data_IF_930259265123
#
_entry.id   IF_930259265123
#
_cell.length_a   1.000
_cell.length_b   1.000
_cell.length_c   1.000
_cell.angle_alpha   90.00
_cell.angle_beta   90.00
_cell.angle_gamma   90.00
#
_symmetry.space_group_name_H-M   'P 1'
#
loop_
_entity.id
_entity.type
_entity.pdbx_description
1 polymer ?
#
# COMPACT_ATOMS: atom_id res chain seq x y z
N UNK A 1 -15.99 -10.50 -31.22
CA UNK A 1 -15.14 -11.12 -30.11
C UNK A 1 -13.82 -10.50 -29.84
N UNK A 2 -13.80 -10.15 -28.07
CA UNK A 2 -12.32 -9.73 -28.29
C UNK A 2 -11.32 -10.20 -28.20
N UNK A 3 -10.47 -9.93 -29.01
CA UNK A 3 -9.12 -10.46 -29.12
C UNK A 3 -7.83 -10.32 -28.03
N UNK A 4 -7.73 -11.80 -27.89
CA UNK A 4 -7.55 -11.83 -26.63
C UNK A 4 -5.72 -12.16 -27.01
N UNK A 5 -5.12 -10.88 -26.25
CA UNK A 5 -3.43 -10.58 -26.03
C UNK A 5 -2.55 -11.46 -25.56
N UNK A 6 -2.13 -12.29 -25.90
CA UNK A 6 -0.71 -13.10 -25.72
C UNK A 6 0.33 -12.29 -25.55
N UNK A 7 0.97 -12.64 -23.70
CA UNK A 7 2.28 -11.73 -23.47
C UNK A 7 3.27 -13.11 -22.59
N UNK A 8 4.44 -12.62 -22.69
CA UNK A 8 5.03 -13.84 -21.73
C UNK A 8 4.56 -13.48 -19.94
N UNK A 9 4.75 -11.77 -19.36
CA UNK A 9 4.48 -11.76 -17.59
C UNK A 9 3.24 -10.49 -18.03
N UNK A 10 2.29 -10.37 -17.08
CA UNK A 10 1.42 -9.18 -16.90
C UNK A 10 1.59 -8.50 -15.98
N UNK A 11 2.10 -7.21 -15.39
CA UNK A 11 2.38 -6.87 -14.08
C UNK A 11 1.17 -5.55 -14.19
N UNK A 12 0.21 -6.04 -12.78
CA UNK A 12 -0.95 -5.39 -12.62
C UNK A 12 -0.25 -4.44 -11.33
N UNK A 13 -0.74 -3.04 -11.94
CA UNK A 13 -0.15 -1.89 -11.41
C UNK A 13 0.92 -1.55 -10.96
N UNK A 14 1.00 -0.53 -11.30
CA UNK A 14 2.51 0.75 -11.37
C UNK A 14 2.73 2.05 -10.86
N UNK A 15 2.55 1.49 -9.54
CA UNK A 15 3.09 2.17 -8.31
C UNK A 15 4.84 1.34 -8.44
N UNK A 16 5.57 2.49 -7.33
CA UNK A 16 6.73 1.50 -7.20
C UNK A 16 6.87 0.63 -7.65
N UNK A 17 6.32 -0.92 -6.69
CA UNK A 17 6.47 -1.51 -7.23
C UNK A 17 6.74 -2.42 -8.10
N UNK A 18 5.68 -2.05 -9.51
CA UNK A 18 4.98 -2.89 -10.22
C UNK A 18 6.25 -1.87 -11.35
N UNK A 19 6.55 -0.36 -11.08
CA UNK A 19 7.45 0.18 -11.95
C UNK A 19 9.17 -0.36 -11.81
N UNK A 20 9.41 -0.99 -10.54
CA UNK A 20 10.59 -1.91 -10.36
C UNK A 20 10.50 -2.97 -11.16
N UNK A 21 9.42 -3.75 -10.93
CA UNK A 21 9.40 -4.91 -11.44
C UNK A 21 9.86 -4.89 -13.47
N UNK A 22 8.51 -3.82 -13.71
CA UNK A 22 8.84 -3.46 -14.99
C UNK A 22 10.30 -3.15 -15.14
N UNK A 23 11.42 -2.73 -14.92
CA UNK A 23 12.39 -1.76 -15.19
C UNK A 23 13.41 -3.27 -15.01
N UNK A 24 13.35 -4.24 -13.95
CA UNK A 24 14.37 -5.47 -13.54
C UNK A 24 13.64 -6.42 -15.13
N UNK A 25 12.42 -6.31 -15.66
CA UNK A 25 11.79 -6.86 -16.92
C UNK A 25 12.60 -6.64 -18.12
N UNK A 26 12.75 -5.24 -18.14
CA UNK A 26 13.27 -4.66 -19.80
C UNK A 26 14.89 -5.06 -19.38
N UNK A 27 15.45 -4.63 -18.13
CA UNK A 27 17.06 -4.79 -17.90
C UNK A 27 17.59 -6.71 -18.31
N UNK A 28 16.64 -7.02 -18.41
CA UNK A 28 16.47 -8.62 -18.63
C UNK A 28 16.68 -9.01 -19.90
N UNK A 29 16.11 -8.09 -20.80
CA UNK A 29 16.00 -8.06 -22.35
C UNK A 29 14.05 -8.13 -22.46
N UNK A 30 13.46 -8.43 -21.77
CA UNK A 30 11.89 -8.41 -21.83
C UNK A 30 11.55 -6.95 -22.63
N UNK A 31 10.82 -7.29 -23.74
CA UNK A 31 10.65 -5.70 -24.43
C UNK A 31 9.15 -5.29 -24.04
N UNK A 32 8.70 -4.59 -23.41
CA UNK A 32 7.16 -3.68 -23.61
C UNK A 32 6.24 -4.17 -24.38
N UNK A 33 4.71 -4.55 -24.34
CA UNK A 33 4.01 -4.58 -25.42
C UNK A 33 4.49 -5.46 -26.19
N UNK A 34 5.33 -6.21 -26.32
CA UNK A 34 5.50 -7.73 -27.15
C UNK A 34 5.75 -8.56 -25.65
N UNK A 35 6.25 -8.87 -24.96
CA UNK A 35 6.90 -9.68 -23.89
C UNK A 35 6.46 -9.73 -22.73
N UNK A 36 5.96 -8.34 -22.57
CA UNK A 36 5.22 -8.40 -20.80
C UNK A 36 4.77 -6.96 -21.56
N UNK A 37 3.47 -6.45 -20.25
CA UNK A 37 2.62 -5.58 -20.53
C UNK A 37 2.20 -5.28 -18.86
N UNK A 38 2.19 -3.21 -18.76
CA UNK A 38 1.42 -3.01 -17.39
C UNK A 38 0.64 -2.51 -17.85
N UNK A 39 -0.02 -2.85 -16.56
CA UNK A 39 -1.29 -2.66 -16.52
C UNK A 39 -1.87 -1.45 -15.12
N UNK A 40 -2.10 -0.47 -15.05
CA UNK A 40 -2.73 0.29 -13.97
C UNK A 40 -4.09 1.33 -14.56
N UNK A 41 -4.89 0.93 -13.30
CA UNK A 41 -5.90 2.12 -13.29
C UNK A 41 -6.16 3.05 -12.91
N UNK A 42 -5.19 3.73 -12.55
CA UNK A 42 -4.74 5.22 -12.16
C UNK A 42 -4.39 5.95 -13.50
N UNK A 43 -5.44 7.56 -13.02
CA UNK A 43 -5.37 8.40 -14.46
C UNK A 43 -3.73 8.67 -15.24
N UNK A 44 -3.27 8.44 -14.51
CA UNK A 44 -1.71 8.75 -14.40
C UNK A 44 -0.70 8.17 -13.56
N UNK A 45 0.63 8.77 -13.73
CA UNK A 45 1.80 8.11 -13.28
C UNK A 45 1.35 8.32 -11.69
N UNK A 46 2.23 7.49 -10.58
CA UNK A 46 2.38 8.32 -9.13
C UNK A 46 1.89 7.04 -8.53
N UNK A 47 1.16 5.74 -9.19
CA UNK A 47 0.46 5.09 -8.34
C UNK A 47 -0.26 5.50 -6.82
N UNK A 48 -0.19 4.83 -5.81
CA UNK A 48 -0.70 5.27 -4.21
C UNK A 48 -0.79 7.17 -4.19
N UNK A 49 0.77 7.38 -4.40
CA UNK A 49 1.52 8.49 -4.21
C UNK A 49 0.35 9.78 -4.58
N UNK A 50 -0.04 9.76 -5.70
CA UNK A 50 -1.17 10.80 -6.59
C UNK A 50 -2.01 10.52 -5.73
N UNK A 51 -2.41 10.04 -4.93
CA UNK A 51 -3.78 10.39 -3.87
C UNK A 51 -3.34 10.77 -2.57
N UNK A 52 -1.97 10.93 -1.78
CA UNK A 52 -1.89 11.67 -0.58
C UNK A 52 -2.36 12.83 -0.88
N UNK A 53 -2.60 13.16 0.78
CA UNK A 53 -2.87 14.52 1.08
C UNK A 53 -2.59 15.65 0.83
N UNK A 54 -2.61 16.93 0.44
CA UNK A 54 -1.89 18.22 0.31
C UNK A 54 -1.26 18.49 1.06
N UNK A 55 -1.28 18.55 2.17
CA UNK A 55 -0.19 18.90 3.26
C UNK A 55 0.91 17.95 3.30
N UNK A 56 1.09 16.89 2.75
CA UNK A 56 2.06 15.83 2.78
C UNK A 56 3.00 16.51 1.77
N UNK A 57 4.46 17.16 2.57
CA UNK A 57 5.28 17.38 1.58
C UNK A 57 6.45 16.45 1.74
N UNK A 58 7.11 16.55 0.25
CA UNK A 58 7.82 15.84 0.43
C UNK A 58 9.03 15.80 1.35
N UNK A 59 9.53 16.65 1.72
CA UNK A 59 10.69 16.68 2.81
C UNK A 59 10.27 15.92 4.25
N UNK A 60 8.85 15.47 4.17
CA UNK A 60 7.79 15.06 5.18
C UNK A 60 7.53 13.81 5.10
N UNK A 61 7.92 13.08 4.06
CA UNK A 61 7.71 12.08 3.55
C UNK A 61 8.69 10.45 3.81
N UNK A 62 8.03 10.08 4.75
CA UNK A 62 8.81 8.63 5.13
C UNK A 62 9.16 7.73 4.45
N UNK A 63 9.88 7.08 4.03
CA UNK A 63 9.91 5.87 3.32
C UNK A 63 9.81 5.73 1.64
N UNK A 64 9.87 7.16 1.04
CA UNK A 64 10.53 7.30 -0.36
C UNK A 64 11.54 6.74 -0.49
N UNK A 65 12.24 6.04 -1.11
CA UNK A 65 13.23 5.83 -1.75
C UNK A 65 13.62 5.90 -3.59
N UNK A 66 14.34 6.06 -4.07
CA UNK A 66 14.51 6.30 -5.41
C UNK A 66 14.28 4.76 -6.01
N UNK A 67 13.92 4.48 -7.52
CA UNK A 67 13.27 3.48 -8.61
C UNK A 67 14.58 3.07 -8.76
N UNK A 68 14.84 1.94 -8.82
CA UNK A 68 16.30 1.38 -9.33
C UNK A 68 16.77 2.42 -10.96
N UNK A 69 17.76 2.54 -11.19
CA UNK A 69 18.64 3.09 -12.68
C UNK A 69 18.22 4.09 -12.62
N UNK A 70 17.32 4.93 -11.64
CA UNK A 70 17.32 6.65 -11.48
C UNK A 70 16.88 7.33 -10.24
N UNK A 71 17.84 7.87 -9.72
CA UNK A 71 17.77 8.66 -8.43
C UNK A 71 16.80 9.87 -8.89
N UNK A 72 16.06 10.30 -7.89
CA UNK A 72 15.34 11.43 -7.63
C UNK A 72 15.81 12.49 -7.09
N UNK A 73 16.55 13.60 -7.48
CA UNK A 73 17.23 14.76 -7.04
C UNK A 73 16.62 15.98 -7.58
N UNK A 74 17.63 16.94 -6.73
CA UNK A 74 16.79 18.34 -7.07
C UNK A 74 15.01 18.41 -6.74
N UNK A 75 14.47 17.67 -6.10
CA UNK A 75 13.28 17.73 -5.83
C UNK A 75 12.91 18.93 -4.67
N UNK A 76 11.88 20.17 -4.61
CA UNK A 76 11.78 20.92 -3.39
C UNK A 76 11.06 20.46 -2.24
N UNK A 77 11.70 20.44 -1.20
CA UNK A 77 11.47 19.26 -0.09
C UNK A 77 9.99 20.24 0.59
N UNK A 78 9.75 21.56 0.06
CA UNK A 78 8.18 22.04 0.94
C UNK A 78 7.27 21.64 -0.50
N UNK A 79 7.58 20.96 -1.76
CA UNK A 79 6.46 20.75 -2.64
C UNK A 79 5.40 19.44 -1.95
N UNK A 80 4.10 19.65 -2.31
CA UNK A 80 3.28 18.29 -2.39
C UNK A 80 4.15 17.21 -2.63
N UNK A 81 4.05 16.03 -1.91
CA UNK A 81 4.75 14.71 -2.42
C UNK A 81 4.12 14.30 -3.46
N UNK A 82 2.82 14.19 -3.65
CA UNK A 82 2.20 13.50 -4.73
C UNK A 82 2.02 14.16 -5.77
N UNK A 83 2.63 15.60 -6.07
CA UNK A 83 2.93 15.96 -7.59
C UNK A 83 4.87 15.54 -7.20
N UNK A 84 6.06 16.22 -6.86
CA UNK A 84 7.21 15.60 -7.27
C UNK A 84 7.13 13.92 -7.11
N UNK A 85 5.85 12.99 -6.56
CA UNK A 85 6.42 11.53 -6.70
C UNK A 85 5.62 11.22 -8.40
N UNK A 86 4.93 11.85 -8.33
CA UNK A 86 4.03 11.90 -9.65
C UNK A 86 4.90 11.94 -10.99
N UNK A 87 5.71 13.57 -11.15
CA UNK A 87 6.07 13.90 -12.26
C UNK A 87 7.69 12.67 -12.58
N UNK A 88 8.13 12.26 -10.83
CA UNK A 88 8.95 11.24 -10.97
C UNK A 88 8.89 10.11 -11.82
N UNK A 89 7.82 9.34 -10.93
CA UNK A 89 7.28 8.31 -11.90
C UNK A 89 7.03 8.32 -13.53
N UNK A 90 6.53 9.52 -13.75
CA UNK A 90 6.04 9.94 -15.15
C UNK A 90 7.52 9.55 -16.43
N UNK A 91 8.57 10.27 -15.56
CA UNK A 91 9.54 10.73 -16.14
C UNK A 91 10.06 9.41 -16.13
N UNK A 92 10.75 8.60 -14.94
CA UNK A 92 11.32 7.31 -14.72
C UNK A 92 10.67 6.36 -16.09
N UNK A 93 8.82 6.25 -16.02
CA UNK A 93 8.39 5.08 -17.31
C UNK A 93 8.64 5.77 -18.47
N UNK A 94 9.32 7.34 -18.64
CA UNK A 94 9.74 7.75 -20.60
C UNK A 94 11.00 6.76 -20.46
N UNK A 95 11.54 7.44 -19.17
CA UNK A 95 13.35 6.97 -19.24
C UNK A 95 13.52 5.83 -19.64
N UNK A 96 12.96 4.56 -18.99
CA UNK A 96 13.02 3.11 -19.34
C UNK A 96 12.23 2.73 -20.72
N UNK A 97 11.10 3.61 -21.23
CA UNK A 97 10.25 2.94 -21.84
C UNK A 97 9.00 1.92 -21.65
N UNK A 98 8.83 2.19 -20.19
CA UNK A 98 8.37 1.38 -20.02
C UNK A 98 6.14 0.90 -20.28
N UNK A 99 5.92 1.63 -21.27
CA UNK A 99 4.76 2.00 -21.56
C UNK A 99 3.65 1.49 -21.27
N UNK A 100 3.24 1.63 -20.08
CA UNK A 100 2.52 1.38 -18.81
C UNK A 100 1.11 1.82 -20.03
N UNK A 101 0.05 0.74 -19.80
CA UNK A 101 -1.20 1.49 -19.98
C UNK A 101 -2.38 1.65 -19.08
N UNK A 102 -3.03 3.04 -19.39
CA UNK A 102 -3.72 3.50 -18.44
C UNK A 102 -4.86 4.46 -19.15
N UNK A 103 -5.83 4.83 -18.21
CA UNK A 103 -6.40 3.50 -17.16
C UNK A 103 -7.00 2.33 -17.69
N UNK A 104 -6.17 1.48 -17.29
CA UNK A 104 -6.76 0.08 -17.41
C UNK A 104 -7.25 -0.32 -15.88
N UNK A 105 -8.37 -0.86 -15.47
CA UNK A 105 -8.71 -1.79 -14.66
C UNK A 105 -8.95 -3.08 -14.36
N UNK A 106 -7.75 -3.74 -14.05
CA UNK A 106 -7.85 -5.49 -13.98
C UNK A 106 -9.20 -5.64 -13.27
N UNK A 107 -9.89 -6.26 -13.42
CA UNK A 107 -11.74 -6.71 -13.05
C UNK A 107 -11.09 -8.09 -12.21
N UNK A 108 -10.84 -9.25 -13.19
CA UNK A 108 -10.25 -10.42 -12.44
C UNK A 108 -8.96 -11.36 -13.22
N UNK A 109 -8.48 -12.50 -12.50
CA UNK A 109 -7.75 -13.34 -13.16
C UNK A 109 -7.70 -14.54 -12.90
N UNK A 110 -8.14 -15.46 -13.95
CA UNK A 110 -8.50 -16.76 -13.88
C UNK A 110 -7.69 -17.82 -14.47
N UNK A 111 -7.58 -18.91 -14.08
CA UNK A 111 -7.07 -19.99 -14.87
C UNK A 111 -7.76 -19.75 -16.56
N UNK A 112 -6.51 -19.88 -17.27
CA UNK A 112 -6.56 -19.90 -18.96
C UNK A 112 -6.26 -21.42 -19.59
N UNK A 113 -6.30 -21.15 -20.63
CA UNK A 113 -6.40 -22.45 -21.38
C UNK A 113 -4.60 -22.34 -21.79
N UNK A 114 -3.99 -23.93 -21.77
CA UNK A 114 -2.93 -24.03 -22.20
C UNK A 114 -1.79 -23.73 -20.77
N UNK A 115 -2.20 -23.95 -19.94
CA UNK A 115 -1.42 -23.06 -18.58
C UNK A 115 -0.96 -22.01 -18.55
N UNK A 116 -1.72 -20.97 -19.09
CA UNK A 116 -1.71 -19.63 -19.26
C UNK A 116 -2.97 -19.21 -17.72
N UNK A 117 -2.66 -18.17 -17.89
CA UNK A 117 -3.33 -16.97 -16.81
C UNK A 117 -4.44 -16.09 -17.63
N UNK A 118 -5.60 -16.03 -17.79
CA UNK A 118 -6.65 -14.81 -18.17
C UNK A 118 -6.68 -13.62 -16.93
N UNK A 119 -6.32 -12.66 -17.83
CA UNK A 119 -6.45 -11.27 -17.20
C UNK A 119 -7.58 -10.37 -17.83
N UNK A 120 -8.69 -10.92 -17.09
CA UNK A 120 -9.86 -9.87 -17.42
C UNK A 120 -9.17 -8.25 -17.09
N UNK A 121 -10.00 -7.32 -18.38
CA UNK A 121 -9.55 -5.93 -18.00
C UNK A 121 -10.61 -5.26 -18.47
N UNK A 122 -10.70 -3.63 -18.44
CA UNK A 122 -11.73 -2.80 -19.00
C UNK A 122 -11.03 -2.69 -20.54
N UNK A 123 -10.19 -3.13 -20.95
CA UNK A 123 -9.65 -2.51 -22.24
C UNK A 123 -9.33 -3.89 -22.95
N UNK A 124 -10.27 -4.80 -22.33
CA UNK A 124 -9.81 -6.53 -23.22
C UNK A 124 -9.51 -7.58 -22.49
N UNK A 125 -8.83 -8.61 -23.03
CA UNK A 125 -8.49 -9.69 -22.08
C UNK A 125 -6.99 -10.28 -22.55
N UNK A 126 -5.71 -10.62 -21.32
CA UNK A 126 -4.56 -11.18 -21.68
C UNK A 126 -4.53 -11.99 -21.09
N UNK A 127 -3.51 -13.09 -21.98
CA UNK A 127 -3.25 -14.45 -22.03
C UNK A 127 -1.90 -14.68 -21.45
N UNK A 128 -1.21 -14.96 -20.00
CA UNK A 128 -0.08 -14.68 -19.48
C UNK A 128 0.25 -15.84 -19.14
N UNK A 129 1.60 -16.23 -19.21
CA UNK A 129 2.32 -17.27 -18.12
C UNK A 129 2.62 -17.27 -16.67
N UNK A 130 3.18 -15.41 -16.40
CA UNK A 130 3.30 -15.52 -15.48
C UNK A 130 2.94 -14.20 -14.87
N UNK A 131 2.56 -13.71 -13.72
CA UNK A 131 2.23 -12.44 -13.02
C UNK A 131 2.54 -11.96 -12.15
N UNK A 132 2.97 -10.50 -11.92
CA UNK A 132 3.43 -9.77 -11.11
C UNK A 132 2.15 -8.61 -10.78
N UNK A 133 1.39 -8.94 -9.16
CA UNK A 133 0.90 -8.28 -8.74
C UNK A 133 1.35 -6.85 -7.76
N UNK A 134 1.29 -6.14 -8.16
CA UNK A 134 2.19 -4.75 -7.39
C UNK A 134 0.92 -3.63 -7.34
N UNK A 135 -0.69 -3.98 -7.20
CA UNK A 135 -1.32 -3.12 -7.08
C UNK A 135 -1.38 -2.50 -5.33
N UNK A 136 -0.95 -2.77 -4.42
CA UNK A 136 -0.32 -2.65 -3.47
C UNK A 136 -2.07 -2.42 -2.09
N UNK A 137 -1.97 -1.43 -1.71
CA UNK A 137 -3.51 -1.79 -0.77
C UNK A 137 -4.48 -0.09 -0.71
N UNK A 138 -3.76 0.88 -1.58
CA UNK A 138 -4.46 2.34 -0.90
C UNK A 138 -5.84 2.19 -1.32
N UNK A 139 -6.46 1.36 -2.45
CA UNK A 139 -7.73 1.65 -2.85
C UNK A 139 -8.59 0.96 -1.80
N UNK A 140 -7.95 0.26 -1.11
CA UNK A 140 -9.33 -0.64 0.24
C UNK A 140 -9.08 0.15 1.49
N UNK A 141 -9.07 1.05 1.73
CA UNK A 141 -9.31 1.61 3.41
C UNK A 141 -9.91 0.66 3.96
N UNK A 142 -9.68 -0.20 5.43
CA UNK A 142 -10.08 -0.51 6.11
C UNK A 142 -11.07 0.41 7.37
N UNK A 143 -12.23 0.33 6.65
CA UNK A 143 -13.72 0.71 7.79
C UNK A 143 -13.93 -0.16 8.65
N UNK A 144 -13.62 -0.22 9.96
CA UNK A 144 -13.97 -1.17 11.07
C UNK A 144 -15.80 -1.14 11.16
N UNK A 145 -16.95 -1.52 11.40
CA UNK A 145 -18.00 -1.59 11.41
C UNK A 145 -18.26 -1.19 13.37
N UNK A 146 -18.50 -0.41 14.00
CA UNK A 146 -18.94 -0.19 15.00
C UNK A 146 -20.22 0.36 15.48
N UNK A 147 -21.36 -0.22 16.10
CA UNK A 147 -21.95 -0.14 16.63
C UNK A 147 -22.77 1.42 16.90
N UNK A 148 -24.26 1.87 16.37
CA UNK A 148 -24.35 3.15 16.11
C UNK A 148 -24.02 3.73 15.04
N UNK A 149 -22.83 3.67 14.09
CA UNK A 149 -21.88 4.55 13.06
C UNK A 149 -22.88 5.02 12.20
N UNK A 150 -24.43 4.45 11.92
CA UNK A 150 -24.75 4.58 11.24
C UNK A 150 -26.25 6.01 11.65
N UNK A 151 -25.98 6.18 12.82
CA UNK A 151 -27.15 7.39 13.66
C UNK A 151 -25.67 8.42 13.83
N UNK A 152 -24.64 8.41 13.67
CA UNK A 152 -23.81 9.77 13.62
C UNK A 152 -24.20 10.69 12.37
N UNK A 153 -24.49 11.60 13.32
CA UNK A 153 -24.91 13.16 12.40
C UNK A 153 -23.49 13.58 11.73
N UNK A 154 -22.40 13.59 12.59
CA UNK A 154 -20.87 14.44 11.99
C UNK A 154 -20.49 13.56 11.00
N UNK A 155 -19.95 13.98 10.49
CA UNK A 155 -18.55 13.45 9.23
C UNK A 155 -17.93 12.24 9.62
N UNK A 156 -17.67 11.16 9.05
CA UNK A 156 -17.14 9.87 9.09
C UNK A 156 -15.82 10.09 7.82
N UNK A 157 -14.75 10.20 8.32
CA UNK A 157 -13.87 10.17 7.10
C UNK A 157 -12.91 9.38 7.22
N UNK A 158 -12.00 8.58 6.46
CA UNK A 158 -11.04 8.10 6.08
C UNK A 158 -9.61 8.52 5.57
N UNK A 159 -8.16 8.40 5.95
CA UNK A 159 -7.66 9.26 5.76
C UNK A 159 -6.65 8.65 4.43
N UNK A 160 -7.76 8.60 3.66
CA UNK A 160 -7.58 8.21 2.20
C UNK A 160 -8.28 9.43 1.45
N UNK A 161 -8.99 10.08 1.98
CA UNK A 161 -9.86 10.98 1.40
C UNK A 161 -9.61 12.27 2.42
N UNK A 162 -7.97 12.46 3.25
CA UNK A 162 -8.12 13.67 3.82
C UNK A 162 -7.51 14.79 3.24
N UNK A 163 -8.58 15.75 3.44
CA UNK A 163 -8.61 16.72 2.82
C UNK A 163 -7.49 18.11 3.03
N UNK A 164 -6.65 17.60 4.57
CA UNK A 164 -6.28 19.01 5.11
C UNK A 164 -6.61 19.45 6.08
N UNK A 165 -5.80 19.92 7.22
CA UNK A 165 -5.80 20.06 8.82
C UNK A 165 -7.22 21.47 8.82
N UNK A 166 -6.79 22.55 8.07
CA UNK A 166 -7.34 23.38 7.77
C UNK A 166 -9.19 23.35 7.33
N UNK A 167 -9.86 22.31 6.56
CA UNK A 167 -11.03 21.56 6.72
C UNK A 167 -12.00 20.57 8.23
N UNK A 168 -10.96 21.20 9.18
CA UNK A 168 -11.23 20.32 10.22
C UNK A 168 -11.59 21.79 11.74
N UNK A 169 -10.87 22.93 11.36
CA UNK A 169 -10.67 24.48 12.01
C UNK A 169 -12.15 24.40 12.79
N UNK A 170 -11.88 24.88 13.95
CA UNK A 170 -13.02 24.88 14.60
C UNK A 170 -13.82 23.57 15.73
N UNK A 171 -13.61 22.42 14.56
CA UNK A 171 -14.72 20.70 14.74
C UNK A 171 -13.92 20.10 16.07
N UNK A 172 -14.47 19.71 16.51
CA UNK A 172 -14.31 18.22 17.58
C UNK A 172 -14.14 17.24 17.15
N UNK A 173 -12.62 16.75 16.68
CA UNK A 173 -12.26 15.63 16.12
C UNK A 173 -11.76 14.66 16.97
N UNK A 174 -12.32 13.14 16.43
CA UNK A 174 -11.80 12.14 16.78
C UNK A 174 -11.16 11.40 16.04
N UNK A 175 -9.71 11.05 15.96
CA UNK A 175 -8.38 10.43 15.18
C UNK A 175 -8.55 8.87 15.55
N UNK A 176 -9.03 7.96 15.04
CA UNK A 176 -9.29 6.60 15.60
C UNK A 176 -7.66 5.68 14.75
N UNK A 177 -6.82 5.37 15.45
CA UNK A 177 -5.64 4.33 14.94
C UNK A 177 -4.71 5.06 15.65
N UNK A 178 -3.72 3.72 16.17
CA UNK A 178 -2.38 4.29 16.66
C UNK A 178 -0.94 4.04 15.85
N UNK A 179 -1.32 3.76 14.30
CA UNK A 179 -0.03 3.68 13.11
C UNK A 179 0.59 5.41 13.08
N UNK A 180 1.01 5.01 12.38
CA UNK A 180 2.00 6.89 11.90
C UNK A 180 1.08 7.65 11.34
N UNK A 181 0.10 7.24 10.52
CA UNK A 181 -0.57 8.21 9.86
C UNK A 181 -1.64 8.63 10.67
N UNK A 182 -1.85 8.19 11.66
CA UNK A 182 -2.94 8.36 12.96
C UNK A 182 -2.28 9.53 13.56
N UNK A 183 -1.41 9.36 14.31
CA UNK A 183 -0.27 10.21 14.90
C UNK A 183 0.25 11.27 14.07
N UNK A 184 0.31 11.41 12.57
CA UNK A 184 0.92 12.19 11.92
C UNK A 184 -0.66 12.95 11.84
N UNK A 185 -1.83 12.82 11.78
CA UNK A 185 -2.46 13.35 10.85
C UNK A 185 -3.19 13.70 12.63
N UNK A 186 -3.69 13.46 13.53
CA UNK A 186 -4.18 13.65 14.24
C UNK A 186 -2.87 15.25 15.49
N UNK A 187 -1.62 15.19 14.92
CA UNK A 187 -0.95 16.25 15.70
C UNK A 187 -0.94 17.32 14.08
N UNK A 188 -1.37 17.26 13.22
CA UNK A 188 -1.60 17.91 12.00
C UNK A 188 -2.95 19.15 12.04
N UNK A 189 -3.85 18.00 12.96
CA UNK A 189 -5.21 18.81 13.22
C UNK A 189 -5.20 19.55 14.30
N UNK A 190 -4.48 19.21 15.25
CA UNK A 190 -5.21 19.49 16.37
C UNK A 190 -4.23 21.05 16.66
N UNK A 191 -3.59 21.73 15.62
CA UNK A 191 -3.94 23.23 15.45
C UNK A 191 -4.74 23.99 15.45
N UNK A 192 -5.88 23.23 14.56
CA UNK A 192 -6.92 23.88 13.79
C UNK A 192 -8.40 23.61 14.37
N UNK A 193 -8.30 22.20 15.17
CA UNK A 193 -9.40 21.77 15.72
C UNK A 193 -9.82 22.78 16.85
N UNK A 194 -11.09 22.79 17.41
CA UNK A 194 -11.41 23.07 18.26
C UNK A 194 -10.97 22.10 19.76
N UNK A 195 -11.20 20.78 19.14
CA UNK A 195 -10.31 19.55 20.69
C UNK A 195 -10.57 18.56 19.35
N UNK A 196 -9.28 17.68 19.92
CA UNK A 196 -9.01 16.37 19.61
C UNK A 196 -9.06 15.08 20.59
N UNK A 197 -9.26 13.99 20.03
CA UNK A 197 -9.29 12.82 20.79
C UNK A 197 -8.62 11.85 20.13
N UNK A 198 -7.51 11.28 20.94
CA UNK A 198 -7.01 10.22 20.51
C UNK A 198 -7.67 8.83 20.75
N UNK A 199 -7.97 7.91 20.00
CA UNK A 199 -8.51 6.85 19.94
C UNK A 199 -7.72 5.52 19.43
N UNK A 200 -7.35 4.52 20.25
CA UNK A 200 -6.47 3.45 19.60
C UNK A 200 -7.06 1.81 20.02
N UNK A 201 -6.94 0.95 19.44
CA UNK A 201 -7.54 -0.30 19.98
C UNK A 201 -6.64 -1.04 20.69
N UNK A 202 -5.81 -0.65 20.34
CA UNK A 202 -4.02 -1.18 21.39
C UNK A 202 -3.20 0.03 21.88
N UNK A 203 -2.58 -0.27 23.05
CA UNK A 203 -2.24 0.88 23.71
C UNK A 203 -0.72 1.29 22.40
N UNK A 204 -0.27 2.61 21.51
CA UNK A 204 1.06 2.85 21.12
C UNK A 204 2.18 1.89 21.56
N UNK A 205 3.15 0.94 20.67
CA UNK A 205 4.33 0.93 21.46
C UNK A 205 5.43 2.41 20.28
N UNK A 206 5.88 2.77 21.43
CA UNK A 206 6.94 4.10 20.99
C UNK A 206 8.27 3.46 20.97
N UNK A 207 9.32 3.84 20.25
CA UNK A 207 10.28 3.23 20.02
C UNK A 207 11.65 4.27 19.97
N UNK A 208 12.50 4.20 21.10
CA UNK A 208 13.49 5.12 20.55
C UNK A 208 14.88 4.90 20.16
N UNK A 209 15.74 5.89 19.60
CA UNK A 209 17.02 5.40 18.69
C UNK A 209 16.55 5.73 17.14
N UNK A 210 17.38 6.10 16.75
CA UNK A 210 17.72 5.35 15.13
C UNK A 210 16.97 4.02 14.39
N UNK A 211 16.43 4.19 13.34
CA UNK A 211 15.99 3.15 12.75
C UNK A 211 17.49 2.68 11.71
N UNK A 212 17.57 1.82 11.92
CA UNK A 212 19.16 1.26 11.04
C UNK A 212 18.68 -0.05 10.02
N UNK A 213 19.61 -0.47 9.22
CA UNK A 213 19.62 -1.30 7.99
C UNK A 213 19.09 -2.52 8.87
N UNK A 214 19.25 -2.70 10.31
CA UNK A 214 19.19 -3.94 10.69
C UNK A 214 18.17 -4.32 11.38
N UNK A 215 17.56 -3.41 11.95
CA UNK A 215 16.13 -3.23 12.51
C UNK A 215 15.10 -2.93 10.97
N UNK A 216 15.37 -2.40 10.60
CA UNK A 216 14.47 -2.81 8.77
C UNK A 216 14.36 -4.19 8.72
N UNK A 217 15.34 -4.94 8.33
CA UNK A 217 15.55 -6.16 8.16
C UNK A 217 14.81 -7.44 9.11
N UNK A 218 15.09 -6.95 10.27
CA UNK A 218 14.73 -8.17 11.20
C UNK A 218 12.97 -7.74 11.27
N UNK A 219 12.67 -6.58 11.16
CA UNK A 219 11.04 -5.95 11.14
C UNK A 219 10.71 -6.68 9.38
N UNK A 220 11.50 -6.77 8.56
CA UNK A 220 10.83 -7.48 7.60
C UNK A 220 10.62 -8.85 7.94
N UNK A 221 11.45 -9.50 8.03
CA UNK A 221 11.18 -10.77 8.50
C UNK A 221 10.50 -11.26 9.61
N UNK A 222 9.99 -10.36 10.86
CA UNK A 222 8.65 -11.07 10.89
C UNK A 222 7.15 -10.99 10.47
N UNK A 223 7.49 -9.75 9.20
CA UNK A 223 6.49 -10.06 8.09
C UNK A 223 6.26 -10.96 7.22
N UNK A 224 7.55 -11.19 7.12
CA UNK A 224 7.86 -12.40 5.87
C UNK A 224 7.59 -14.04 6.43
N UNK A 225 7.53 -14.60 7.72
CA UNK A 225 7.31 -15.13 8.68
C UNK A 225 6.07 -15.58 8.96
N UNK A 226 5.30 -14.21 8.53
CA UNK A 226 3.35 -14.42 8.59
C UNK A 226 2.82 -14.41 7.14
N UNK A 227 3.99 -14.44 6.11
CA UNK A 227 3.36 -14.41 4.58
C UNK A 227 3.58 -15.63 4.61
N UNK A 228 4.57 -16.26 4.64
CA UNK A 228 4.88 -17.89 4.65
C UNK A 228 4.18 -18.72 5.42
N UNK A 229 3.63 -18.45 6.60
CA UNK A 229 2.54 -19.30 6.73
C UNK A 229 1.22 -18.91 6.69
N UNK A 230 1.01 -18.20 5.72
CA UNK A 230 -0.57 -18.13 5.55
C UNK A 230 -1.46 -16.80 5.72
N UNK A 231 -0.84 -16.50 6.68
CA UNK A 231 -1.29 -15.34 7.72
C UNK A 231 -1.63 -13.94 6.89
N UNK A 232 -2.13 -13.08 6.92
CA UNK A 232 -2.00 -11.54 6.51
C UNK A 232 -0.75 -11.12 7.11
N UNK A 233 -0.52 -9.94 6.11
CA UNK A 233 1.32 -9.29 7.05
C UNK A 233 0.44 -8.48 7.62
N UNK A 234 1.34 -7.88 8.55
CA UNK A 234 0.99 -6.84 9.46
C UNK A 234 1.45 -5.39 9.31
N UNK A 235 1.17 -4.79 9.56
CA UNK A 235 2.17 -3.03 9.11
C UNK A 235 3.65 -3.27 10.25
N UNK A 236 4.73 -2.55 9.22
CA UNK A 236 5.58 -2.52 9.90
C UNK A 236 5.16 -2.01 11.31
N UNK A 237 4.67 -0.64 11.13
CA UNK A 237 4.83 0.06 12.61
C UNK A 237 4.24 -1.23 13.72
N UNK A 238 3.40 -2.00 13.02
CA UNK A 238 2.80 -2.81 14.10
C UNK A 238 3.94 -3.71 15.04
N UNK A 239 5.45 -3.90 14.28
CA UNK A 239 6.16 -4.88 14.35
C UNK A 239 7.31 -3.63 15.16
N UNK A 240 7.12 -2.49 14.82
CA UNK A 240 8.50 -2.32 15.36
C UNK A 240 8.35 -1.11 15.98
N UNK A 241 6.98 -0.57 16.05
CA UNK A 241 6.78 0.41 16.89
C UNK A 241 7.12 2.01 16.15
N UNK A 242 6.36 2.46 16.80
CA UNK A 242 6.25 4.12 15.74
C UNK A 242 8.00 4.92 16.85
N UNK A 243 8.30 5.88 15.88
CA UNK A 243 9.59 6.61 16.22
C UNK A 243 9.60 7.48 16.91
N UNK A 244 9.95 7.50 18.64
CA UNK A 244 9.65 8.46 19.19
C UNK A 244 10.48 9.93 19.01
N UNK A 245 9.82 10.80 17.85
CA UNK A 245 10.56 11.92 17.17
C UNK A 245 10.14 12.93 18.40
N UNK A 246 11.05 14.36 17.85
CA UNK A 246 10.68 15.84 18.60
C UNK A 246 9.35 15.79 18.86
N UNK A 247 8.78 15.78 17.62
CA UNK A 247 7.45 16.19 17.28
C UNK A 247 6.40 15.27 17.88
N UNK A 248 6.65 13.83 17.86
CA UNK A 248 5.37 12.96 19.28
C UNK A 248 6.36 13.07 20.37
N UNK A 249 7.39 13.39 20.76
CA UNK A 249 7.35 13.82 22.50
C UNK A 249 7.05 15.55 22.34
N UNK A 250 6.43 16.30 21.94
CA UNK A 250 5.93 17.28 21.97
C UNK A 250 4.31 16.78 22.07
N UNK A 251 3.80 16.13 20.88
CA UNK A 251 2.53 15.41 21.22
C UNK A 251 2.10 14.70 22.29
N UNK A 252 3.10 14.18 23.09
CA UNK A 252 2.70 13.59 24.58
C UNK A 252 2.52 14.67 25.28
N UNK A 253 3.73 15.25 25.72
CA UNK A 253 4.16 16.81 26.78
C UNK A 253 2.82 17.50 26.71
N UNK A 254 2.21 17.87 25.21
CA UNK A 254 0.97 18.91 25.27
C UNK A 254 -0.45 18.01 25.54
N UNK A 255 -0.47 16.67 25.53
CA UNK A 255 -1.67 15.87 25.69
C UNK A 255 -2.39 15.58 24.30
N UNK A 256 -2.03 16.14 23.45
CA UNK A 256 -2.70 16.17 22.01
C UNK A 256 -2.28 14.25 21.63
N UNK A 257 -1.39 13.58 22.45
CA UNK A 257 -1.21 11.81 21.83
C UNK A 257 -2.02 11.43 23.00
N UNK A 258 -2.17 12.20 24.28
CA UNK A 258 -3.14 11.42 24.94
C UNK A 258 -4.31 10.50 24.54
N UNK A 259 -4.34 9.44 25.10
CA UNK A 259 -4.58 8.10 24.23
C UNK A 259 -6.01 7.56 25.30
N UNK A 260 -7.16 7.36 24.25
CA UNK A 260 -8.48 6.93 24.94
C UNK A 260 -8.65 5.35 24.49
N UNK A 261 -9.11 4.20 25.14
CA UNK A 261 -9.18 2.91 24.54
C UNK A 261 -10.10 2.79 23.51
N UNK A 262 -10.33 1.99 22.38
CA UNK A 262 -11.06 2.13 21.93
C UNK A 262 -12.30 2.11 22.04
N UNK A 263 -13.64 3.02 21.83
CA UNK A 263 -15.11 3.36 22.49
C UNK A 263 -15.95 1.93 21.90
N UNK A 264 -16.85 1.75 22.92
CA UNK A 264 -17.67 0.78 22.56
C UNK A 264 -19.20 0.70 21.43
N UNK A 265 -18.93 2.23 21.59
CA UNK A 265 -20.39 2.34 20.39
C UNK A 265 -20.12 4.00 20.02
N UNK A 266 -21.35 4.18 18.99
CA UNK A 266 -21.28 5.62 18.27
C UNK A 266 -22.47 5.90 18.41
N UNK A 267 -22.32 7.12 18.89
CA UNK A 267 -24.16 8.05 19.50
C UNK A 267 -24.16 9.35 18.08
N UNK A 268 -25.35 9.63 18.13
CA UNK A 268 -25.18 10.82 16.97
C UNK A 268 -24.82 11.86 17.52
N UNK A 269 -24.30 12.16 18.46
CA UNK A 269 -23.08 13.20 18.79
C UNK A 269 -21.77 13.32 18.96
N UNK A 270 -21.26 11.67 18.64
CA UNK A 270 -20.08 10.98 19.41
C UNK A 270 -19.92 9.80 19.71
N UNK A 271 -18.92 9.59 20.86
CA UNK A 271 -18.72 8.06 21.06
C UNK A 271 -18.90 7.89 22.66
N UNK A 272 -19.35 6.81 22.79
CA UNK A 272 -19.35 6.44 24.39
C UNK A 272 -18.85 5.04 24.56
N UNK A 273 -18.43 4.96 25.44
CA UNK A 273 -17.64 4.17 26.63
C UNK A 273 -18.63 3.04 27.31
N UNK A 274 -18.53 2.10 28.14
CA UNK A 274 -19.57 0.95 28.67
C UNK A 274 -19.55 2.05 30.49
N UNK A 275 -18.19 2.20 30.49
CA UNK A 275 -18.28 2.83 31.84
C UNK A 275 -18.43 4.03 31.74
N UNK A 276 -19.16 4.95 30.95
CA UNK A 276 -20.35 6.17 30.90
C UNK A 276 -19.25 7.08 30.60
N UNK A 277 -18.11 7.03 29.86
CA UNK A 277 -17.40 8.44 29.19
C UNK A 277 -17.81 8.75 27.62
N UNK A 278 -17.54 9.73 27.37
CA UNK A 278 -18.71 10.11 26.37
C UNK A 278 -17.72 10.95 25.97
N UNK A 279 -17.43 11.49 24.43
CA UNK A 279 -16.56 12.29 23.49
C UNK A 279 -17.75 12.82 22.72
N UNK A 280 -18.29 14.07 22.85
CA UNK A 280 -18.55 14.58 21.50
C UNK A 280 -17.99 15.12 20.24
N UNK A 281 -18.33 14.57 19.51
CA UNK A 281 -17.43 15.26 17.90
C UNK A 281 -18.57 15.16 16.39
N UNK A 282 -18.03 15.96 15.61
CA UNK A 282 -18.29 16.86 14.68
C UNK A 282 -17.71 15.78 13.48
N UNK A 283 -16.09 15.05 13.49
CA UNK A 283 -15.73 14.21 12.40
C UNK A 283 -14.85 13.07 13.31
N UNK A 284 -15.15 12.00 13.02
CA UNK A 284 -14.43 11.27 13.21
C UNK A 284 -13.57 10.52 11.72
N UNK A 285 -12.02 10.45 12.13
CA UNK A 285 -11.09 10.40 10.93
C UNK A 285 -11.10 8.90 11.36
N UNK A 286 -10.92 8.16 10.52
CA UNK A 286 -10.48 6.76 10.32
C UNK A 286 -9.32 6.74 10.00
N UNK A 287 -8.23 6.00 11.02
CA UNK A 287 -6.64 6.12 10.55
C UNK A 287 -6.26 4.55 10.68
N UNK A 288 -7.36 3.74 10.15
CA UNK A 288 -7.46 2.67 10.56
C UNK A 288 -6.31 1.72 9.38
N UNK A 289 -6.04 1.88 8.66
CA UNK A 289 -5.15 1.55 7.28
C UNK A 289 -5.82 1.17 6.01
N UNK A 290 -5.22 0.07 5.64
CA UNK A 290 -6.01 -0.34 4.49
C UNK A 290 -5.65 -1.87 4.41
N UNK A 291 -6.29 -2.24 3.45
CA UNK A 291 -6.51 -3.83 3.04
C UNK A 291 -5.73 -3.97 1.71
N UNK A 292 -4.91 -5.19 1.60
CA UNK A 292 -4.51 -5.03 0.14
C UNK A 292 -5.64 -5.82 -0.38
N UNK A 293 -5.50 -4.99 -2.12
CA UNK A 293 -6.15 -4.42 -3.08
C UNK A 293 -5.68 -5.92 -4.16
N UNK A 294 -6.32 -6.91 -3.83
CA UNK A 294 -6.39 -8.49 -4.46
C UNK A 294 -7.99 -8.82 -4.73
N UNK A 295 -8.67 -7.96 -4.93
CA UNK A 295 -10.10 -8.75 -5.01
C UNK A 295 -10.09 -8.90 -6.82
N UNK A 296 -9.46 -8.80 -7.59
CA UNK A 296 -8.99 -9.66 -9.10
C UNK A 296 -8.38 -10.94 -9.02
N UNK A 297 -8.02 -11.09 -7.49
CA UNK A 297 -7.58 -12.40 -7.76
C UNK A 297 -8.18 -13.44 -7.21
N UNK A 298 -9.49 -12.97 -6.42
CA UNK A 298 -10.08 -14.12 -6.04
C UNK A 298 -10.89 -15.22 -6.48
N UNK A 299 -11.21 -14.96 -8.25
CA UNK A 299 -11.62 -16.46 -8.71
C UNK A 299 -10.46 -17.38 -8.70
N UNK A 300 -9.16 -17.25 -8.37
CA UNK A 300 -8.10 -18.19 -7.93
C UNK A 300 -8.09 -18.93 -6.58
N UNK A 301 -8.84 -18.77 -5.80
CA UNK A 301 -8.64 -19.31 -4.72
C UNK A 301 -7.75 -19.15 -3.68
N UNK A 302 -6.50 -18.36 -3.86
CA UNK A 302 -5.55 -18.52 -3.48
C UNK A 302 -5.35 -18.24 -1.71
N UNK A 303 -6.53 -17.80 -1.16
CA UNK A 303 -6.27 -17.23 -0.03
C UNK A 303 -6.49 -18.88 1.02
N UNK A 304 -5.83 -19.03 2.23
CA UNK A 304 -5.60 -19.42 3.22
C UNK A 304 -6.48 -19.53 4.24
N UNK A 305 -7.29 -20.56 4.91
CA UNK A 305 -7.76 -20.33 6.79
C UNK A 305 -7.34 -18.94 7.01
N UNK A 306 -7.80 -18.04 7.45
CA UNK A 306 -7.39 -16.77 7.96
C UNK A 306 -7.32 -15.72 6.81
N UNK A 307 -7.47 -15.44 5.54
CA UNK A 307 -7.51 -14.71 4.60
C UNK A 307 -6.31 -14.09 4.18
N UNK A 308 -5.02 -14.64 4.43
CA UNK A 308 -3.99 -14.23 3.62
C UNK A 308 -3.68 -15.08 2.73
N UNK A 309 -2.36 -14.95 1.99
CA UNK A 309 -1.98 -15.14 0.73
C UNK A 309 -0.39 -16.38 1.12
N UNK A 310 0.11 -17.48 1.50
CA UNK A 310 1.60 -18.02 1.70
C UNK A 310 1.76 -17.76 0.40
N UNK A 311 2.94 -17.39 0.73
CA UNK A 311 4.05 -16.84 -0.01
C UNK A 311 5.15 -17.53 0.18
N UNK A 312 6.32 -17.57 -0.99
CA UNK A 312 7.85 -18.26 -0.81
C UNK A 312 8.60 -16.80 -1.34
N UNK A 313 8.86 -16.34 -0.22
CA UNK A 313 9.58 -15.05 -1.11
C UNK A 313 8.49 -14.05 -1.64
N UNK A 314 8.39 -13.49 -3.10
CA UNK A 314 7.70 -12.80 -3.57
C UNK A 314 6.55 -14.03 -4.59
N UNK A 315 6.79 -15.64 -4.53
CA UNK A 315 5.88 -16.26 -5.41
C UNK A 315 4.75 -17.09 -4.32
N UNK A 316 3.25 -16.93 -4.74
CA UNK A 316 2.24 -17.52 -4.05
C UNK A 316 2.67 -19.29 -4.21
N UNK A 317 2.29 -19.67 -2.97
CA UNK A 317 2.03 -21.01 -2.47
C UNK A 317 1.86 -21.94 -3.61
N UNK A 318 0.64 -21.52 -3.89
CA UNK A 318 -0.55 -22.47 -4.39
C UNK A 318 -0.01 -22.18 -6.10
N UNK A 319 0.11 -21.23 -6.74
CA UNK A 319 -0.04 -21.03 -7.75
C UNK A 319 1.70 -20.43 -8.71
N UNK A 320 2.94 -20.75 -8.58
CA UNK A 320 4.32 -20.71 -9.02
C UNK A 320 4.30 -19.43 -9.68
N UNK A 321 3.15 -19.35 -10.88
CA UNK A 321 3.10 -17.83 -12.09
C UNK A 321 3.12 -16.87 -11.14
N UNK A 322 2.30 -17.26 -10.31
CA UNK A 322 2.09 -15.61 -9.26
C UNK A 322 2.72 -15.01 -8.63
N UNK A 323 3.13 -13.58 -8.73
CA UNK A 323 4.03 -13.00 -7.74
C UNK A 323 3.45 -12.04 -7.11
N UNK A 324 3.31 -11.56 -5.73
CA UNK A 324 2.92 -10.76 -5.11
C UNK A 324 4.07 -9.32 -4.90
N UNK A 325 4.34 -8.56 -5.17
CA UNK A 325 5.45 -7.63 -4.94
C UNK A 325 4.71 -5.85 -4.56
N UNK A 326 5.24 -5.59 -2.99
CA UNK A 326 4.61 -4.41 -3.03
C UNK A 326 3.64 -4.79 -1.56
N UNK A 327 3.42 -6.04 -1.81
CA UNK A 327 2.97 -6.71 -0.39
C UNK A 327 3.45 -6.96 0.86
N UNK A 328 2.81 -7.17 1.82
CA UNK A 328 3.17 -7.54 3.57
C UNK A 328 5.05 -6.93 3.29
N UNK A 329 5.97 -7.95 3.30
CA UNK A 329 7.56 -7.69 3.46
C UNK A 329 7.96 -6.88 2.29
N UNK A 330 7.30 -6.46 1.61
CA UNK A 330 7.97 -5.83 -0.04
C UNK A 330 7.27 -4.40 0.09
N UNK A 331 6.47 -3.85 0.83
CA UNK A 331 5.41 -2.94 0.42
C UNK A 331 6.32 -1.18 0.94
N UNK A 332 7.65 -1.63 1.22
CA UNK A 332 8.36 -0.47 1.59
C UNK A 332 8.48 -0.35 -0.25
N UNK A 333 9.39 1.07 -0.68
CA UNK A 333 10.35 1.17 -1.29
C UNK A 333 11.28 0.53 -1.75
N UNK A 334 12.66 0.62 -0.60
CA UNK A 334 13.21 -0.77 -0.50
C UNK A 334 13.09 -1.61 -1.11
N UNK A 335 11.95 -2.46 -0.04
CA UNK A 335 11.29 -3.72 -0.36
C UNK A 335 10.87 -4.13 -1.64
N UNK A 336 9.76 -3.26 -2.44
CA UNK A 336 9.49 -3.36 -3.46
C UNK A 336 10.94 -3.61 -4.44
N UNK A 337 11.95 -2.77 -5.01
CA UNK A 337 13.45 -2.96 -5.81
C UNK A 337 13.55 -4.33 -5.61
N UNK A 338 13.97 -4.69 -4.02
CA UNK A 338 14.68 -6.43 -4.28
C UNK A 338 13.70 -7.23 -4.72
N UNK A 339 12.32 -7.12 -4.31
CA UNK A 339 10.94 -7.96 -4.46
C UNK A 339 10.65 -8.20 -6.17
N UNK A 340 10.77 -6.99 -6.79
CA UNK A 340 10.73 -6.59 -8.09
C UNK A 340 11.80 -7.65 -8.88
N UNK A 341 13.10 -7.39 -8.61
CA UNK A 341 14.32 -8.29 -9.20
C UNK A 341 14.01 -9.63 -8.85
N UNK A 342 13.77 -10.04 -7.63
CA UNK A 342 13.56 -11.33 -7.02
C UNK A 342 12.33 -12.02 -7.86
N UNK A 343 10.80 -11.46 -8.18
CA UNK A 343 10.28 -11.50 -9.16
C UNK A 343 10.43 -11.77 -10.82
N UNK A 344 11.15 -11.06 -11.22
CA UNK A 344 11.90 -11.49 -12.06
C UNK A 344 12.92 -12.57 -12.70
N UNK A 345 13.90 -12.61 -11.69
CA UNK A 345 14.46 -13.46 -11.67
C UNK A 345 13.72 -15.42 -11.78
N UNK A 346 12.65 -15.57 -10.67
CA UNK A 346 12.05 -17.02 -10.67
C UNK A 346 11.05 -16.97 -12.24
N UNK A 347 10.58 -15.62 -12.72
CA UNK A 347 9.65 -16.21 -13.91
C UNK A 347 10.57 -16.36 -15.20
N UNK A 348 11.80 -15.58 -15.11
CA UNK A 348 13.19 -16.33 -15.86
C UNK A 348 13.20 -17.73 -15.94
N UNK A 349 13.28 -17.98 -14.28
CA UNK A 349 13.77 -19.65 -13.93
C UNK A 349 12.32 -20.18 -14.68
N UNK A 350 11.34 -20.08 -14.70
CA UNK A 350 9.69 -20.23 -15.18
C UNK A 350 9.33 -20.69 -16.23
N UNK A 351 9.72 -19.60 -16.96
CA UNK A 351 9.77 -19.27 -19.07
C UNK A 351 10.82 -20.30 -19.18
N UNK A 352 12.06 -20.24 -19.30
CA UNK A 352 13.10 -21.21 -19.13
C UNK A 352 13.18 -23.08 -19.12
N UNK A 353 12.07 -22.97 -17.90
CA UNK A 353 12.20 -25.15 -17.42
C UNK A 353 10.70 -25.27 -18.39
N UNK A 354 9.78 -24.24 -18.65
CA UNK A 354 8.80 -24.64 -19.43
C UNK A 354 9.29 -24.43 -21.16
N UNK A 355 10.31 -23.65 -21.67
CA UNK A 355 10.49 -23.86 -23.01
C UNK A 355 11.93 -25.05 -22.70
N UNK A 356 12.17 -25.77 -22.04
CA UNK A 356 13.32 -26.80 -22.23
C UNK A 356 14.63 -26.31 -22.31
N UNK A 357 14.86 -25.63 -21.93
CA UNK A 357 16.14 -24.70 -21.95
C UNK A 357 16.76 -25.13 -20.44
N UNK A 358 18.15 -25.19 -20.67
CA UNK A 358 19.20 -25.42 -19.20
C UNK A 358 19.32 -24.29 -18.65
N UNK A 359 18.55 -24.35 -17.05
CA UNK A 359 18.60 -23.04 -16.56
C UNK A 359 20.03 -22.15 -16.64
N UNK A 360 20.40 -21.15 -17.09
CA UNK A 360 21.11 -20.11 -16.76
C UNK A 360 21.79 -19.53 -15.29
N UNK A 361 22.79 -19.97 -15.11
CA UNK A 361 23.01 -20.20 -13.45
C UNK A 361 23.73 -18.88 -13.30
#
# INVERSE_FOLDING_TARGET
MNDVREVEVVVIGAGQAGLAAAYHLRRTGYEPERDFVVLDRAPGPGGAWRFRWPSLTYGKVHGMHALPGMELTGADPARPSSEVITEYFDTYERTFGLRVRRPVEVTAVREGTGGRLLVETSDGTWSTRALINATGTWDRPFWPRRPGQETFRGRQLHTAGYPGPETFAGLRVIVVGGGASGTQHLMEIAPYAAATTWVTRRPPVFREGPFDEDAGRAAVALVEDRVRQGLPPRSVVSVTGLPLSDAVRQGLADGVLDRLPMFDRITPEGVEWDDGRRVAADVILWATGFRPALGHLAPLRLREPGGGIRMDGTRVAADPRIHLVGYGPSASTIGANRAGRAAVRDIRRLLAREAGEPAAA
#
